data_IF_080497029655
#
_entry.id   IF_080497029655
#
_cell.length_a   1.000
_cell.length_b   1.000
_cell.length_c   1.000
_cell.angle_alpha   90.00
_cell.angle_beta   90.00
_cell.angle_gamma   90.00
#
_symmetry.space_group_name_H-M   'P 1'
#
loop_
_entity.id
_entity.type
_entity.pdbx_description
1 polymer ?
#
# COMPACT_ATOMS: atom_id res chain seq x y z
N UNK A 1 0.52 7.63 -11.28
CA UNK A 1 -0.63 6.66 -10.72
C UNK A 1 -0.84 6.74 -9.24
N UNK A 2 -2.08 6.54 -9.24
CA UNK A 2 -2.67 6.68 -7.24
C UNK A 2 -3.80 5.47 -7.75
N UNK A 3 -3.81 5.35 -6.37
CA UNK A 3 -5.60 4.29 -6.03
C UNK A 3 -5.41 4.08 -4.52
N UNK A 4 -6.79 3.21 -4.23
CA UNK A 4 -7.12 3.23 -2.99
C UNK A 4 -7.31 1.70 -2.57
N UNK A 5 -6.94 1.14 -1.43
CA UNK A 5 -6.94 -0.15 -1.21
C UNK A 5 -6.27 -0.84 -2.32
N UNK A 6 -7.09 -2.04 -2.15
CA UNK A 6 -6.86 -2.95 -3.43
C UNK A 6 -5.74 -2.03 -4.30
N UNK A 7 -6.48 -1.11 -4.97
CA UNK A 7 -5.92 -0.02 -6.25
C UNK A 7 -4.65 0.38 -5.86
N UNK A 8 -4.91 0.76 -4.37
CA UNK A 8 -3.27 1.57 -3.44
C UNK A 8 -1.98 0.33 -3.86
N UNK A 9 -2.76 -0.53 -3.54
CA UNK A 9 -1.49 -2.03 -4.11
C UNK A 9 -0.80 -1.80 -5.67
N UNK A 10 -1.84 -1.99 -6.36
CA UNK A 10 -1.80 -1.74 -7.67
C UNK A 10 -0.99 -0.34 -7.85
N UNK A 11 -1.38 0.47 -7.40
CA UNK A 11 -0.36 1.87 -7.39
C UNK A 11 1.06 2.03 -6.46
N UNK A 12 1.60 1.05 -5.75
CA UNK A 12 2.59 0.62 -5.29
C UNK A 12 3.28 0.08 -6.11
N UNK A 13 2.44 -1.30 -6.23
CA UNK A 13 3.61 -2.30 -6.96
C UNK A 13 3.79 -2.22 -8.52
N UNK A 14 3.31 -1.22 -9.30
CA UNK A 14 3.66 -0.67 -10.59
C UNK A 14 4.71 -0.02 -10.59
N UNK A 15 5.40 0.06 -9.06
CA UNK A 15 7.21 0.73 -9.32
C UNK A 15 7.61 -0.45 -9.19
N UNK A 16 7.27 -1.82 -8.66
CA UNK A 16 7.92 -2.74 -8.30
C UNK A 16 8.54 -3.37 -9.43
N UNK A 17 10.32 -3.60 -9.68
CA UNK A 17 10.86 -3.99 -10.36
C UNK A 17 10.33 -5.60 -11.42
N UNK A 18 10.55 -6.51 -10.16
CA UNK A 18 9.74 -8.18 -10.24
C UNK A 18 8.49 -7.69 -11.39
N UNK A 19 7.46 -7.05 -11.04
CA UNK A 19 6.69 -7.04 -11.81
C UNK A 19 6.56 -5.88 -13.36
N UNK A 20 7.22 -4.94 -13.14
CA UNK A 20 7.38 -3.81 -14.51
C UNK A 20 8.32 -4.89 -14.85
N UNK A 21 9.29 -5.46 -15.18
CA UNK A 21 9.88 -7.09 -16.39
C UNK A 21 9.05 -7.74 -16.71
N UNK A 22 8.10 -8.15 -15.83
CA UNK A 22 7.10 -9.29 -16.13
C UNK A 22 6.18 -8.81 -17.22
N UNK A 23 5.54 -7.41 -17.34
CA UNK A 23 4.94 -6.95 -17.83
C UNK A 23 4.74 -6.65 -18.91
N UNK A 24 5.88 -5.71 -19.01
CA UNK A 24 6.92 -4.68 -19.87
C UNK A 24 8.49 -3.72 -19.27
N UNK A 25 9.27 -4.10 -20.32
CA UNK A 25 10.24 -3.41 -20.22
C UNK A 25 10.57 -1.99 -21.14
N UNK A 26 9.42 -1.30 -21.19
CA UNK A 26 9.60 0.20 -21.67
C UNK A 26 8.91 1.34 -21.51
N UNK A 27 7.70 0.72 -20.32
CA UNK A 27 6.91 1.89 -19.84
C UNK A 27 7.14 1.79 -18.18
N UNK A 28 6.97 3.21 -17.91
CA UNK A 28 6.94 3.25 -16.04
C UNK A 28 6.12 4.41 -16.22
N UNK A 29 5.73 4.17 -14.84
CA UNK A 29 4.85 5.74 -14.19
C UNK A 29 5.90 6.75 -13.57
N UNK A 30 5.49 8.02 -13.75
CA UNK A 30 6.57 8.99 -13.14
C UNK A 30 6.34 9.38 -11.85
N UNK A 31 5.64 8.90 -10.93
CA UNK A 31 5.00 8.97 -9.56
C UNK A 31 3.67 7.56 -9.17
N UNK A 32 4.03 7.60 -7.65
CA UNK A 32 3.09 6.46 -7.26
C UNK A 32 2.60 7.51 -5.97
N UNK A 33 1.34 7.31 -6.05
CA UNK A 33 0.65 7.57 -5.13
C UNK A 33 -0.64 6.85 -4.66
N UNK A 34 0.21 5.59 -4.01
CA UNK A 34 -0.66 4.60 -3.33
C UNK A 34 -1.75 5.28 -1.56
N UNK A 35 -2.71 4.91 -1.85
CA UNK A 35 -3.65 5.69 -0.80
C UNK A 35 -4.44 4.41 -0.05
N UNK A 36 -3.79 4.53 1.38
CA UNK A 36 -4.11 2.96 1.83
C UNK A 36 -3.83 1.78 1.34
N UNK A 37 -3.04 1.35 0.66
CA UNK A 37 -2.96 0.43 0.34
C UNK A 37 -2.49 -0.95 1.25
N UNK A 38 -2.70 -2.18 1.19
CA UNK A 38 -1.70 -3.31 1.81
C UNK A 38 -0.65 -3.34 1.87
N UNK A 39 -0.13 -2.96 2.89
CA UNK A 39 1.21 -3.37 2.91
C UNK A 39 1.56 -4.86 4.20
N UNK A 40 1.16 -5.63 4.18
CA UNK A 40 0.87 -6.55 4.97
C UNK A 40 1.90 -7.46 4.30
N UNK A 41 2.71 -7.18 3.51
CA UNK A 41 4.41 -7.93 2.73
C UNK A 41 5.26 -7.87 3.27
N UNK A 42 6.50 -9.01 3.45
CA UNK A 42 7.67 -8.97 3.54
C UNK A 42 8.40 -8.94 2.15
N UNK A 43 8.90 -8.47 1.33
CA UNK A 43 9.26 -8.57 -0.14
C UNK A 43 10.75 -9.78 0.08
N UNK A 44 10.64 -10.14 -0.51
CA UNK A 44 12.00 -11.50 -1.22
C UNK A 44 12.99 -10.27 -1.55
N UNK A 45 12.03 -9.50 -2.68
CA UNK A 45 13.45 -8.27 -3.60
C UNK A 45 12.59 -7.20 -3.33
N UNK A 46 13.38 -5.99 -2.90
CA UNK A 46 12.71 -4.53 -2.71
C UNK A 46 13.69 -3.96 -3.18
N UNK A 47 13.46 -4.27 -4.79
CA UNK A 47 13.60 -3.05 -6.15
C UNK A 47 12.45 -2.72 -6.59
N UNK A 48 12.82 -1.17 -6.51
CA UNK A 48 11.75 -0.22 -6.61
C UNK A 48 12.12 0.88 -8.03
N UNK A 49 11.74 1.06 -8.73
CA UNK A 49 11.89 1.74 -9.73
C UNK A 49 12.81 3.06 -9.14
N UNK A 50 12.98 4.14 -9.98
CA UNK A 50 13.92 5.26 -9.28
C UNK A 50 12.84 6.74 -8.89
N UNK A 51 11.24 6.16 -8.99
CA UNK A 51 10.38 6.75 -9.51
C UNK A 51 9.65 7.45 -8.20
N UNK A 52 9.03 8.45 -8.07
CA UNK A 52 8.44 9.01 -6.54
C UNK A 52 7.73 7.89 -6.10
N UNK A 53 7.73 7.24 -4.46
CA UNK A 53 6.34 6.63 -4.30
C UNK A 53 6.18 6.98 -2.93
N UNK A 54 4.98 8.23 -2.80
CA UNK A 54 4.24 8.19 -1.85
C UNK A 54 2.93 7.72 -1.05
N UNK A 55 3.42 6.72 0.14
CA UNK A 55 1.89 6.26 1.04
C UNK A 55 1.09 7.14 1.55
N UNK A 56 -0.54 7.15 1.48
CA UNK A 56 -1.32 7.87 2.07
C UNK A 56 -2.21 7.05 2.79
N UNK A 57 -1.74 6.90 4.50
CA UNK A 57 -2.41 5.80 5.42
C UNK A 57 -3.27 7.02 6.58
N UNK A 58 -4.16 5.91 7.03
CA UNK A 58 -4.81 6.53 8.84
C UNK A 58 -3.75 5.64 9.79
N UNK A 59 -3.40 6.59 10.62
CA UNK A 59 -3.04 6.23 11.65
C UNK A 59 -3.70 4.87 12.76
N UNK A 60 -5.07 4.79 12.48
CA UNK A 60 -5.93 3.75 13.03
C UNK A 60 -6.29 2.69 12.17
N UNK A 61 -5.57 2.35 11.01
CA UNK A 61 -6.10 2.00 9.97
C UNK A 61 -5.97 0.20 10.68
N UNK A 62 -6.90 -0.44 10.77
CA UNK A 62 -6.72 -1.79 11.33
C UNK A 62 -7.24 -2.94 10.42
N UNK A 63 -7.49 -2.73 9.03
CA UNK A 63 -7.95 -3.27 7.75
C UNK A 63 -6.85 -3.88 7.44
N UNK A 64 -5.57 -2.13 7.35
CA UNK A 64 -4.59 -2.88 6.68
C UNK A 64 -3.36 -1.53 7.58
N UNK A 65 -2.66 -2.15 8.78
CA UNK A 65 -2.13 -1.46 9.58
C UNK A 65 -1.22 -0.65 8.95
N UNK A 66 -1.02 1.43 9.24
CA UNK A 66 -0.33 2.10 8.95
C UNK A 66 1.61 1.56 9.19
N UNK A 67 1.60 0.81 10.15
CA UNK A 67 2.91 0.06 10.53
C UNK A 67 3.66 -0.85 9.60
N UNK A 68 2.68 -1.22 9.13
CA UNK A 68 3.11 -2.52 7.83
C UNK A 68 3.43 -1.47 6.90
N UNK A 69 3.06 -0.46 6.76
CA UNK A 69 3.55 0.54 5.45
C UNK A 69 5.14 1.18 5.81
N UNK A 70 4.27 1.79 6.97
CA UNK A 70 6.06 2.36 7.79
C UNK A 70 7.33 1.95 7.88
N UNK A 71 6.93 -0.15 7.61
CA UNK A 71 7.95 -0.81 8.10
C UNK A 71 8.63 -1.56 6.41
N UNK A 72 7.54 -1.81 5.20
CA UNK A 72 7.97 -1.62 4.33
C UNK A 72 8.45 -0.21 3.43
N UNK A 73 8.00 1.02 3.62
CA UNK A 73 8.83 1.95 3.16
C UNK A 73 10.30 2.09 4.16
N UNK A 74 10.49 2.08 5.47
CA UNK A 74 11.82 1.73 5.96
C UNK A 74 12.94 0.56 5.13
N UNK A 75 12.33 -0.49 4.89
CA UNK A 75 13.17 -1.30 3.86
C UNK A 75 13.22 -0.74 2.12
N UNK A 76 12.22 -0.32 1.71
CA UNK A 76 12.70 0.31 0.21
C UNK A 76 13.63 1.31 0.68
N UNK A 77 13.29 2.36 1.45
CA UNK A 77 14.49 3.54 1.84
C UNK A 77 15.92 2.67 1.91
N UNK A 78 16.05 2.02 2.66
CA UNK A 78 17.20 1.14 3.12
C UNK A 78 17.54 0.46 1.85
N UNK A 79 16.86 0.09 0.79
CA UNK A 79 17.28 -0.45 -0.42
C UNK A 79 17.43 0.34 -1.47
N UNK A 80 17.58 1.89 -1.12
CA UNK A 80 17.73 3.21 -2.31
C UNK A 80 16.45 3.90 -2.58
N UNK A 81 15.35 3.25 -2.58
CA UNK A 81 13.83 3.79 -3.36
C UNK A 81 13.91 5.63 -2.73
N UNK A 82 13.09 6.14 -3.67
CA UNK A 82 12.61 7.62 -3.41
C UNK A 82 10.78 6.95 -2.92
N UNK A 83 10.90 6.26 -1.63
CA UNK A 83 9.61 6.19 -0.83
C UNK A 83 9.20 6.84 0.33
N UNK A 84 8.19 7.45 0.71
CA UNK A 84 7.93 8.08 1.60
C UNK A 84 6.17 7.79 2.27
N UNK A 85 5.98 8.05 3.26
CA UNK A 85 4.95 7.71 3.97
C UNK A 85 4.33 9.18 4.63
N UNK A 86 3.07 9.27 4.82
CA UNK A 86 1.88 10.35 5.45
C UNK A 86 1.17 9.70 5.84
N UNK A 87 0.88 9.51 7.57
CA UNK A 87 -0.09 8.75 8.80
C UNK A 87 -0.56 9.71 9.10
N UNK A 88 -1.99 9.92 8.56
CA UNK A 88 -2.84 10.65 9.51
C UNK A 88 -3.13 10.54 11.12
N UNK A 89 -3.28 10.99 11.88
CA UNK A 89 -4.23 11.23 13.00
C UNK A 89 -4.76 10.89 13.09
N UNK A 90 -5.27 10.00 14.19
CA UNK A 90 -7.00 9.70 14.07
C UNK A 90 -7.78 9.16 13.16
N UNK A 91 -7.05 8.58 11.44
CA UNK A 91 -8.03 8.09 10.86
C UNK A 91 -7.96 6.32 10.48
N UNK A 92 -8.87 6.37 9.97
CA UNK A 92 -8.87 4.49 9.88
C UNK A 92 -8.98 4.27 7.97
N UNK A 93 -8.65 3.45 7.93
CA UNK A 93 -9.07 2.92 6.24
C UNK A 93 -9.77 3.82 5.81
N UNK A 94 -9.84 4.11 4.69
CA UNK A 94 -11.14 4.47 3.64
C UNK A 94 -11.38 6.40 4.42
N UNK A 95 -9.98 7.32 4.89
CA UNK A 95 -10.75 8.50 5.69
C UNK A 95 -11.13 9.47 4.98
N UNK A 96 -10.90 9.51 3.87
CA UNK A 96 -11.25 10.19 2.69
C UNK A 96 -12.94 10.28 2.17
N UNK A 97 -13.61 9.44 3.23
CA UNK A 97 -14.74 9.15 3.24
C UNK A 97 -15.63 10.74 3.19
N UNK A 98 -16.77 10.58 3.33
CA UNK A 98 -17.73 11.53 3.70
C UNK A 98 -18.61 11.05 5.41
N UNK A 99 -18.83 9.74 5.05
CA UNK A 99 -19.60 8.64 6.33
C UNK A 99 -18.87 9.02 7.23
N UNK A 100 -18.87 9.11 8.45
CA UNK A 100 -18.32 8.55 10.03
C UNK A 100 -17.61 7.45 9.60
N UNK A 101 -16.98 6.81 10.80
CA UNK A 101 -16.32 5.57 10.67
C UNK A 101 -17.44 4.72 11.39
N UNK A 102 -17.69 3.42 10.40
CA UNK A 102 -18.22 2.61 10.94
C UNK A 102 -17.81 1.10 11.16
N UNK A 103 -18.09 -0.30 11.98
CA UNK A 103 -17.37 -1.12 11.53
C UNK A 103 -18.09 -2.26 10.47
N UNK A 104 -16.92 -2.88 9.26
CA UNK A 104 -17.85 -3.78 8.88
C UNK A 104 -17.51 -5.18 9.39
N UNK A 105 -18.37 -5.60 10.31
CA UNK A 105 -18.44 -6.87 11.00
C UNK A 105 -17.95 -8.33 10.73
N UNK A 106 -17.67 -8.30 9.10
CA UNK A 106 -17.16 -9.48 8.10
C UNK A 106 -16.03 -9.47 7.40
N UNK A 107 -15.31 -7.95 7.82
CA UNK A 107 -13.88 -7.14 7.15
C UNK A 107 -12.63 -8.12 8.14
N UNK A 108 -11.87 -8.46 7.54
CA UNK A 108 -10.92 -8.64 7.93
C UNK A 108 -10.07 -7.79 9.15
N UNK A 109 -9.88 -7.44 10.16
CA UNK A 109 -8.28 -6.86 10.20
C UNK A 109 -6.71 -7.99 10.33
N UNK A 110 -6.35 -7.36 9.66
CA UNK A 110 -4.94 -7.46 9.11
C UNK A 110 -3.78 -6.86 9.97
N UNK A 111 -4.18 -6.63 11.12
CA UNK A 111 -2.88 -6.05 12.26
C UNK A 111 -1.89 -6.57 12.29
N UNK A 112 -1.91 -7.71 12.63
CA UNK A 112 -0.74 -9.07 12.96
C UNK A 112 -0.56 -9.86 11.55
N UNK A 113 -1.13 -9.45 10.83
CA UNK A 113 -0.74 -10.40 9.33
C UNK A 113 0.65 -9.71 8.75
N UNK A 114 1.44 -10.90 8.26
CA UNK A 114 2.59 -10.49 7.38
C UNK A 114 3.08 -11.59 6.81
N UNK A 115 2.96 -11.47 5.72
CA UNK A 115 3.29 -12.52 4.47
C UNK A 115 4.71 -12.27 3.62
N UNK A 116 5.31 -13.51 3.69
CA UNK A 116 6.88 -13.56 2.44
C UNK A 116 6.03 -13.13 1.37
N UNK A 117 6.05 -12.11 -0.23
CA UNK A 117 5.69 -12.43 -0.87
C UNK A 117 7.46 -12.88 -2.22
N UNK A 118 7.29 -13.68 -2.78
CA UNK A 118 8.28 -13.88 -3.92
C UNK A 118 8.37 -13.19 -4.78
N UNK A 119 9.61 -13.40 -5.26
CA UNK A 119 10.06 -12.65 -6.62
C UNK A 119 9.13 -12.71 -8.07
N UNK A 120 8.53 -13.53 -7.83
CA UNK A 120 7.44 -14.18 -8.62
C UNK A 120 5.41 -12.95 -8.25
N UNK A 121 5.75 -12.27 -7.21
CA UNK A 121 4.76 -12.57 -6.58
C UNK A 121 3.56 -12.85 -5.84
N UNK A 122 4.09 -14.40 -5.81
CA UNK A 122 3.30 -14.66 -4.57
C UNK A 122 4.04 -15.20 -3.82
N UNK A 123 3.11 -15.02 -2.65
CA UNK A 123 2.56 -14.63 -1.03
C UNK A 123 2.78 -16.02 -0.59
N UNK A 124 3.45 -16.13 0.72
CA UNK A 124 3.74 -17.28 1.04
C UNK A 124 3.06 -17.22 2.54
N UNK A 125 2.16 -18.57 2.93
CA UNK A 125 2.01 -19.37 4.26
C UNK A 125 3.32 -18.81 5.51
N UNK A 126 2.96 -18.10 6.28
CA UNK A 126 4.01 -18.13 7.58
C UNK A 126 4.68 -19.72 8.16
N UNK A 127 3.54 -20.58 7.60
CA UNK A 127 4.51 -21.79 7.85
C UNK A 127 4.66 -22.85 6.29
N UNK A 128 5.79 -22.96 6.54
CA UNK A 128 6.07 -24.31 5.27
C UNK A 128 6.33 -23.66 3.77
N UNK A 129 6.13 -22.11 3.99
CA UNK A 129 6.42 -21.90 2.35
C UNK A 129 5.55 -21.75 1.42
N UNK A 130 4.34 -22.01 2.10
CA UNK A 130 3.43 -23.01 0.66
C UNK A 130 2.43 -21.42 0.40
N UNK A 131 2.96 -21.50 -1.27
CA UNK A 131 2.54 -20.30 -1.72
C UNK A 131 0.72 -19.99 -1.56
N UNK A 132 -0.12 -18.92 -1.78
CA UNK A 132 -1.31 -18.40 -1.10
C UNK A 132 -1.86 -18.30 -2.61
N UNK A 133 -2.23 -19.14 -3.60
CA UNK A 133 -1.91 -18.72 -5.16
C UNK A 133 -3.98 -19.63 -5.08
N UNK A 134 -4.07 -20.11 -3.88
CA UNK A 134 -5.66 -20.54 -4.16
C UNK A 134 -6.77 -19.60 -3.05
N UNK A 135 -8.01 -19.49 -2.99
CA UNK A 135 -8.72 -19.43 -2.29
C UNK A 135 -8.55 -20.15 -1.11
N UNK A 136 -8.66 -21.18 -1.32
CA UNK A 136 -8.63 -21.89 0.17
C UNK A 136 -7.31 -22.07 1.26
N UNK A 137 -5.98 -21.79 0.38
CA UNK A 137 -4.66 -21.54 0.84
C UNK A 137 -4.54 -20.42 1.50
N UNK A 138 -5.48 -18.91 0.73
CA UNK A 138 -5.54 -17.79 1.33
C UNK A 138 -6.49 -17.62 2.71
N UNK A 139 -7.37 -18.01 2.82
CA UNK A 139 -8.13 -18.26 3.92
C UNK A 139 -7.80 -19.25 4.79
N UNK A 140 -6.85 -19.97 5.14
CA UNK A 140 -5.87 -20.81 5.97
C UNK A 140 -5.01 -19.95 6.44
N UNK A 141 -4.19 -19.37 5.74
CA UNK A 141 -3.23 -18.76 5.89
C UNK A 141 -3.61 -16.92 6.96
N UNK A 142 -4.39 -16.55 6.30
CA UNK A 142 -5.41 -15.41 7.22
C UNK A 142 -6.11 -16.13 8.56
N UNK A 143 -6.35 -17.32 8.73
CA UNK A 143 -6.94 -17.79 9.78
C UNK A 143 -6.12 -17.57 10.74
N UNK A 144 -4.54 -17.77 10.99
CA UNK A 144 -3.77 -17.81 11.48
C UNK A 144 -3.41 -16.33 12.51
N UNK A 145 -3.82 -15.48 11.53
CA UNK A 145 -3.78 -13.90 11.77
C UNK A 145 -4.37 -12.95 12.21
N UNK A 146 -5.73 -13.26 10.92
CA UNK A 146 -6.58 -12.24 10.71
C UNK A 146 -7.62 -12.35 12.20
N UNK A 147 -8.50 -11.41 12.14
CA UNK A 147 -9.29 -10.77 13.27
C UNK A 147 -10.50 -10.28 12.26
N UNK A 148 -11.47 -10.30 12.82
CA UNK A 148 -12.60 -9.60 12.58
C UNK A 148 -13.32 -8.03 12.86
N UNK A 149 -13.92 -7.73 12.04
CA UNK A 149 -14.83 -6.15 12.43
C UNK A 149 -13.70 -4.93 11.90
N UNK A 150 -12.91 -4.30 10.99
CA UNK A 150 -12.25 -3.34 10.82
C UNK A 150 -12.98 -2.01 11.00
N UNK A 151 -12.66 -1.08 11.51
CA UNK A 151 -13.09 0.27 11.30
C UNK A 151 -12.92 0.71 10.00
N UNK A 152 -13.56 1.69 9.36
CA UNK A 152 -13.14 2.06 8.14
C UNK A 152 -14.21 3.28 8.20
N UNK A 153 -13.91 4.49 7.49
CA UNK A 153 -14.73 5.80 7.22
C UNK A 153 -13.81 7.09 7.33
N UNK A 154 -14.56 7.97 6.98
CA UNK A 154 -14.13 9.52 6.81
C UNK A 154 -13.30 10.27 8.01
N UNK A 155 -12.78 10.82 7.88
CA UNK A 155 -12.04 11.79 8.54
C UNK A 155 -11.91 13.15 8.13
N UNK A 156 -12.22 13.77 8.35
CA UNK A 156 -12.99 15.22 7.44
C UNK A 156 -11.27 16.07 7.35
N UNK A 157 -10.45 15.81 8.23
CA UNK A 157 -9.61 16.61 8.67
C UNK A 157 -7.93 15.85 7.63
N UNK A 158 -8.10 14.80 7.86
CA UNK A 158 -7.28 13.65 6.84
C UNK A 158 -7.93 14.08 5.85
N UNK A 159 -8.68 13.49 5.39
CA UNK A 159 -9.08 14.04 4.19
C UNK A 159 -8.49 15.49 3.35
N UNK A 160 -9.07 16.61 4.08
CA UNK A 160 -8.06 17.45 3.51
C UNK A 160 -6.58 17.93 3.33
N UNK A 161 -6.22 17.41 4.23
CA UNK A 161 -4.87 17.19 4.24
C UNK A 161 -4.40 16.41 3.00
N UNK A 162 -5.24 14.71 2.81
CA UNK A 162 -4.63 14.51 1.76
C UNK A 162 -4.70 14.69 0.28
N UNK A 163 -6.40 15.47 0.19
CA UNK A 163 -6.03 16.51 -0.81
C UNK A 163 -5.67 17.11 -1.34
N UNK A 164 -4.99 18.12 -0.67
CA UNK A 164 -3.86 19.02 -0.47
C UNK A 164 -2.54 18.31 -0.64
N UNK A 165 -2.24 17.19 0.18
CA UNK A 165 -0.82 16.79 -0.53
C UNK A 165 -0.53 16.18 -2.17
N UNK A 166 -1.87 15.46 -1.95
CA UNK A 166 -2.06 14.62 -3.36
C UNK A 166 -2.06 15.46 -4.44
N UNK A 167 -2.17 17.01 -4.96
CA UNK A 167 -2.89 17.92 -5.46
C UNK A 167 -0.95 19.01 -5.98
N UNK A 168 -0.40 18.70 -4.87
CA UNK A 168 1.23 18.97 -4.67
C UNK A 168 1.88 17.87 -5.05
N UNK A 169 1.87 16.72 -4.00
CA UNK A 169 2.50 15.85 -5.10
C UNK A 169 2.72 15.77 -7.01
N UNK A 170 1.54 16.23 -7.39
CA UNK A 170 1.28 15.57 -8.69
C UNK A 170 1.36 16.75 -9.27
N UNK A 171 1.36 18.23 -8.77
CA UNK A 171 2.06 19.18 -9.82
C UNK A 171 3.59 18.98 -9.48
N UNK A 172 4.55 18.84 -8.45
CA UNK A 172 5.83 18.34 -8.29
C UNK A 172 6.40 17.54 -9.46
N UNK A 173 6.05 16.40 -9.26
CA UNK A 173 6.23 15.35 -10.01
C UNK A 173 6.21 14.76 -11.62
N UNK A 174 4.60 15.60 -11.56
CA UNK A 174 3.83 15.27 -13.15
C UNK A 174 4.11 17.16 -14.23
N UNK A 175 4.13 17.95 -13.81
CA UNK A 175 4.14 19.15 -13.90
C UNK A 175 5.36 20.24 -14.21
N UNK A 176 6.32 19.21 -13.48
CA UNK A 176 7.79 20.57 -13.47
C UNK A 176 8.54 19.86 -14.81
N UNK A 177 8.63 18.69 -15.59
CA UNK A 177 9.66 18.82 -17.00
C UNK A 177 8.61 18.74 -17.85
N UNK A 178 7.86 19.95 -18.17
CA UNK A 178 7.21 19.97 -19.80
C UNK A 178 8.54 21.51 -20.58
N UNK A 179 9.18 21.25 -20.02
CA UNK A 179 10.38 22.11 -20.75
C UNK A 179 11.88 21.92 -20.26
N UNK A 180 12.41 20.70 -20.89
CA UNK A 180 13.56 19.98 -20.64
C UNK A 180 13.76 19.02 -21.39
N UNK A 181 13.60 18.59 -22.59
CA UNK A 181 14.68 17.79 -23.67
C UNK A 181 14.23 18.90 -25.08
#
# INVERSE_FOLDING_TARGET
ITGWSLGGSVALFSAWQPLINAITSHHSFKAHLPIYPPCIVNLESVEFSDEPIHILIGELDNWVPATACEDMITDMQAAGADANITVYPNAHHSFDRLKPPEIMDNGYILTDCRFRMRTDGALLMNFFDIPMITPLRQKIALALCASRGPTFGGNPKARDAAFKFSKQFMADNLLVNATGK
#
